data_IF_268923054505
#
_entry.id   IF_268923054505
#
_cell.length_a   1.000
_cell.length_b   1.000
_cell.length_c   1.000
_cell.angle_alpha   90.00
_cell.angle_beta   90.00
_cell.angle_gamma   90.00
#
_symmetry.space_group_name_H-M   'P 1'
#
loop_
_entity.id
_entity.type
_entity.pdbx_description
1 polymer ?
#
# COMPACT_ATOMS: atom_id res chain seq x y z
N UNK A 1 30.44 -45.57 13.98
CA UNK A 1 30.27 -46.02 15.35
C UNK A 1 31.53 -45.12 15.41
N UNK A 2 31.74 -43.21 15.43
CA UNK A 2 32.44 -42.36 15.76
C UNK A 2 31.79 -41.72 17.47
N UNK A 3 32.65 -41.91 18.33
CA UNK A 3 32.13 -41.36 19.48
C UNK A 3 33.04 -40.13 19.20
N UNK A 4 32.41 -38.81 19.17
CA UNK A 4 32.77 -37.40 19.45
C UNK A 4 32.72 -37.25 20.70
N UNK A 5 34.25 -37.10 21.43
CA UNK A 5 34.74 -36.96 22.82
C UNK A 5 34.39 -35.56 22.73
N UNK A 6 33.31 -35.06 24.28
CA UNK A 6 33.41 -33.98 24.69
C UNK A 6 34.69 -33.21 24.98
N UNK A 7 34.41 -32.27 24.55
CA UNK A 7 35.50 -30.91 24.99
C UNK A 7 35.10 -30.80 25.78
N UNK A 8 36.10 -30.38 26.85
CA UNK A 8 36.29 -29.93 28.02
C UNK A 8 36.67 -28.56 27.99
N UNK A 9 35.56 -27.70 27.69
CA UNK A 9 36.24 -26.20 27.71
C UNK A 9 36.52 -25.99 29.42
N UNK A 10 37.24 -25.31 29.74
CA UNK A 10 37.71 -25.13 30.74
C UNK A 10 37.29 -23.49 30.84
N UNK A 11 36.10 -23.06 31.38
CA UNK A 11 35.73 -21.72 31.68
C UNK A 11 36.79 -20.58 32.74
N UNK A 12 37.91 -20.07 31.75
CA UNK A 12 39.14 -19.26 31.92
C UNK A 12 37.83 -18.02 32.57
N UNK A 13 37.70 -17.89 33.68
CA UNK A 13 37.22 -16.69 34.28
C UNK A 13 38.18 -15.77 34.09
N UNK A 14 38.12 -15.14 32.71
CA UNK A 14 38.57 -13.79 32.57
C UNK A 14 37.73 -12.56 33.40
N UNK A 15 39.10 -12.01 34.74
CA UNK A 15 38.48 -11.30 35.27
C UNK A 15 38.76 -9.80 34.23
N UNK A 16 36.86 -9.16 34.09
CA UNK A 16 37.29 -8.08 33.63
C UNK A 16 37.74 -7.04 34.17
N UNK A 17 39.04 -6.80 34.17
CA UNK A 17 39.80 -5.56 34.94
C UNK A 17 39.37 -4.26 33.74
N UNK A 18 37.91 -3.58 34.46
CA UNK A 18 37.44 -2.55 34.38
C UNK A 18 38.18 -1.32 34.95
N UNK A 19 39.56 -0.92 33.61
CA UNK A 19 40.07 0.16 34.29
C UNK A 19 38.83 1.68 34.47
N UNK A 20 38.38 1.78 35.12
CA UNK A 20 36.95 2.83 35.81
C UNK A 20 38.12 3.56 35.80
N UNK A 21 38.56 4.98 34.96
CA UNK A 21 39.15 5.72 35.32
C UNK A 21 38.59 6.70 37.02
N UNK A 22 39.69 6.70 38.07
CA UNK A 22 39.86 6.84 38.73
C UNK A 22 39.89 8.28 38.86
N UNK A 23 38.26 9.08 39.00
CA UNK A 23 37.84 10.40 39.71
C UNK A 23 38.96 10.12 41.18
N UNK A 24 39.36 10.66 41.23
CA UNK A 24 40.11 11.08 42.57
C UNK A 24 38.64 11.39 43.48
N UNK A 25 37.87 10.65 44.20
CA UNK A 25 37.70 11.18 45.31
C UNK A 25 38.45 11.18 46.50
N UNK A 26 38.89 12.37 47.20
CA UNK A 26 39.58 12.34 48.23
C UNK A 26 38.60 11.66 49.37
N UNK A 27 39.96 10.92 50.03
CA UNK A 27 38.73 10.23 51.34
C UNK A 27 38.62 11.17 52.25
N UNK A 28 37.39 11.56 52.57
CA UNK A 28 37.09 11.69 54.23
C UNK A 28 38.15 12.56 55.05
N UNK A 29 37.86 13.50 55.16
CA UNK A 29 37.77 14.73 55.96
C UNK A 29 36.56 15.78 56.02
N UNK A 30 35.30 15.67 55.29
CA UNK A 30 34.39 16.50 55.40
C UNK A 30 33.39 16.43 56.85
N UNK A 31 33.69 17.02 57.82
CA UNK A 31 32.79 17.03 58.57
C UNK A 31 31.73 17.90 58.00
N UNK A 32 30.50 17.06 58.59
CA UNK A 32 29.13 17.67 57.78
C UNK A 32 28.77 19.11 57.79
N UNK A 33 29.09 19.91 56.70
CA UNK A 33 28.20 21.15 56.83
C UNK A 33 27.00 21.12 56.74
N UNK A 34 26.55 21.10 57.94
CA UNK A 34 25.30 21.11 58.21
C UNK A 34 25.07 22.87 57.86
N UNK A 35 24.83 22.71 56.85
CA UNK A 35 24.49 24.33 56.31
C UNK A 35 23.24 24.56 56.78
N UNK A 36 23.46 25.52 58.40
CA UNK A 36 22.11 26.29 58.36
C UNK A 36 21.24 26.79 57.82
N UNK A 37 19.72 26.33 57.61
CA UNK A 37 18.73 26.93 56.74
C UNK A 37 19.25 28.30 57.05
N UNK A 38 18.54 29.34 56.14
CA UNK A 38 18.60 30.67 56.82
C UNK A 38 16.94 30.80 57.66
N UNK A 39 17.40 30.02 58.87
CA UNK A 39 16.45 30.04 60.24
C UNK A 39 15.38 31.31 60.15
N UNK A 40 15.96 32.25 60.06
CA UNK A 40 15.25 33.73 59.76
C UNK A 40 14.77 33.86 58.53
N UNK A 41 14.79 33.84 57.25
CA UNK A 41 14.31 33.81 56.14
C UNK A 41 13.27 32.70 55.71
N UNK A 42 13.47 31.62 56.11
CA UNK A 42 12.19 30.84 56.62
C UNK A 42 11.36 31.05 57.46
N UNK A 43 11.72 31.48 58.95
CA UNK A 43 10.80 32.06 59.67
C UNK A 43 10.24 33.09 59.39
N UNK A 44 10.60 34.21 58.73
CA UNK A 44 9.79 34.96 58.46
C UNK A 44 9.13 34.87 56.98
N UNK A 45 8.92 33.91 56.03
CA UNK A 45 8.74 33.30 54.90
C UNK A 45 7.44 32.63 55.59
N UNK A 46 7.17 31.64 56.13
CA UNK A 46 6.10 30.81 56.90
C UNK A 46 5.67 31.10 58.07
N UNK A 47 5.97 32.54 58.70
CA UNK A 47 5.53 33.45 59.82
C UNK A 47 5.83 31.97 61.18
N UNK A 48 6.70 31.77 61.03
CA UNK A 48 7.38 30.77 62.41
C UNK A 48 7.95 31.80 63.40
N UNK A 49 8.20 33.19 63.27
CA UNK A 49 7.70 34.39 64.66
C UNK A 49 6.89 34.34 64.90
N UNK A 50 5.96 34.34 64.64
CA UNK A 50 4.29 34.31 65.06
C UNK A 50 4.42 32.87 66.26
N UNK A 51 4.30 31.84 65.11
CA UNK A 51 4.68 30.58 65.89
C UNK A 51 5.04 30.54 67.16
N UNK A 52 6.51 31.25 67.28
CA UNK A 52 7.53 31.23 68.73
C UNK A 52 7.17 31.92 69.48
N UNK A 53 6.19 33.24 69.22
CA UNK A 53 5.41 33.66 70.70
C UNK A 53 4.14 33.18 71.05
N UNK A 54 3.63 32.56 69.88
CA UNK A 54 2.20 31.58 70.93
C UNK A 54 2.67 31.17 72.34
N UNK A 55 1.97 30.83 72.89
CA UNK A 55 2.10 30.22 74.47
C UNK A 55 2.34 28.64 74.24
N UNK A 56 2.33 27.74 75.14
CA UNK A 56 2.77 26.50 74.79
C UNK A 56 1.56 25.35 74.26
N UNK A 57 0.53 25.58 75.13
CA UNK A 57 -1.08 25.63 74.62
C UNK A 57 -1.57 25.90 73.66
N UNK A 58 -0.82 27.14 73.17
CA UNK A 58 -1.70 27.65 71.87
C UNK A 58 -1.01 27.03 70.44
N UNK A 59 0.35 26.20 70.80
CA UNK A 59 1.46 25.83 70.03
C UNK A 59 0.87 24.71 70.12
N UNK A 60 0.47 23.74 71.05
CA UNK A 60 -0.33 22.71 70.92
C UNK A 60 -2.00 22.42 69.83
N UNK A 61 -2.14 23.37 70.43
CA UNK A 61 -3.79 23.76 69.80
C UNK A 61 -3.06 23.56 68.10
N UNK A 62 -2.61 24.81 67.67
CA UNK A 62 -2.33 24.94 66.14
C UNK A 62 -1.57 23.80 65.92
N UNK A 63 -0.32 22.91 66.89
CA UNK A 63 -0.03 21.84 65.84
C UNK A 63 -1.11 20.87 65.38
N UNK A 64 -2.29 20.42 66.58
CA UNK A 64 -3.10 19.81 66.61
C UNK A 64 -4.31 20.22 65.27
N UNK A 65 -4.15 21.07 65.13
CA UNK A 65 -4.76 21.59 63.75
C UNK A 65 -4.27 21.09 62.02
N UNK A 66 -3.09 21.61 62.18
CA UNK A 66 -2.24 20.29 61.09
C UNK A 66 -2.61 19.62 61.09
N UNK A 67 -3.26 18.75 59.45
CA UNK A 67 -2.84 17.28 59.05
C UNK A 67 -1.66 17.26 59.36
N UNK A 68 -1.44 15.93 59.45
CA UNK A 68 -0.02 15.21 59.19
C UNK A 68 0.18 15.48 58.12
N UNK A 69 -0.75 15.20 56.96
CA UNK A 69 -0.74 14.76 55.97
C UNK A 69 -0.30 16.13 55.15
N UNK A 70 -1.06 17.37 55.20
CA UNK A 70 -0.58 18.77 54.43
C UNK A 70 0.85 18.73 55.25
N UNK A 71 1.40 18.57 56.42
CA UNK A 71 2.44 18.83 56.78
C UNK A 71 4.15 17.95 55.89
N UNK A 72 3.49 16.53 55.90
CA UNK A 72 4.42 16.13 54.80
C UNK A 72 4.62 16.40 53.28
N UNK A 73 3.08 16.86 52.52
CA UNK A 73 3.36 17.48 51.53
C UNK A 73 4.20 19.15 51.62
N UNK A 74 3.95 19.71 52.27
CA UNK A 74 4.37 21.06 52.21
C UNK A 74 6.22 21.06 52.95
N UNK A 75 6.53 20.12 53.16
CA UNK A 75 8.06 19.27 53.46
C UNK A 75 8.24 18.83 51.91
N UNK A 76 7.77 17.91 51.49
CA UNK A 76 8.12 17.49 49.70
C UNK A 76 8.08 18.51 49.08
N UNK A 77 7.44 19.78 49.22
CA UNK A 77 7.30 20.99 47.95
C UNK A 77 8.72 21.70 48.27
N UNK A 78 8.79 22.20 49.88
CA UNK A 78 10.28 22.75 50.02
C UNK A 78 11.30 21.78 49.78
N UNK A 79 11.75 20.70 49.92
CA UNK A 79 12.40 20.10 49.55
C UNK A 79 12.28 20.20 47.75
N UNK A 80 11.77 19.97 47.33
CA UNK A 80 11.13 20.00 45.75
C UNK A 80 11.77 21.14 45.52
N UNK A 81 11.14 22.53 45.90
CA UNK A 81 12.06 23.38 45.39
C UNK A 81 12.99 23.53 46.00
N UNK A 82 13.95 23.15 47.18
CA UNK A 82 15.75 23.43 47.42
C UNK A 82 16.19 22.73 46.32
N UNK A 83 15.97 21.33 45.53
CA UNK A 83 16.38 20.74 44.91
C UNK A 83 16.94 21.49 43.05
N UNK A 84 15.44 22.20 43.31
CA UNK A 84 15.32 23.29 42.04
C UNK A 84 16.25 24.52 42.51
N UNK A 85 16.65 24.70 43.68
CA UNK A 85 17.50 26.03 43.31
C UNK A 85 18.55 25.67 43.80
N UNK A 86 19.33 24.47 44.17
CA UNK A 86 19.90 23.95 43.98
C UNK A 86 20.87 23.30 42.69
N UNK A 87 19.69 23.04 41.89
CA UNK A 87 20.02 22.53 40.59
C UNK A 87 20.37 24.40 39.54
N UNK A 88 19.85 24.89 40.13
CA UNK A 88 19.81 26.35 39.37
C UNK A 88 21.27 27.06 39.48
N UNK A 89 21.43 26.83 40.58
CA UNK A 89 22.88 26.98 41.43
C UNK A 89 23.88 26.61 40.54
N UNK A 90 23.82 25.65 41.03
CA UNK A 90 25.06 24.86 40.41
C UNK A 90 24.72 25.42 38.68
N UNK A 91 24.16 25.21 38.02
CA UNK A 91 24.50 25.33 36.66
C UNK A 91 24.71 26.84 36.00
N UNK A 92 23.93 27.98 37.62
CA UNK A 92 24.98 29.38 36.73
C UNK A 92 25.91 29.32 37.57
N UNK A 93 26.64 28.71 38.34
CA UNK A 93 27.85 28.84 38.75
C UNK A 93 28.73 28.09 37.79
N UNK A 94 28.14 26.89 37.30
CA UNK A 94 29.15 26.57 35.90
C UNK A 94 29.10 26.91 34.87
N UNK A 95 28.05 27.64 34.77
CA UNK A 95 28.17 29.19 33.76
C UNK A 95 29.21 29.78 33.44
N UNK A 96 28.84 30.49 34.73
CA UNK A 96 29.60 31.49 34.94
C UNK A 96 31.34 31.01 35.23
N UNK A 97 31.63 29.93 36.15
CA UNK A 97 32.94 29.46 35.99
C UNK A 97 33.80 29.55 34.16
N UNK A 98 33.00 28.80 33.18
CA UNK A 98 33.00 28.87 31.54
C UNK A 98 33.50 30.42 31.44
N UNK A 99 32.26 31.27 31.09
CA UNK A 99 32.42 32.24 30.38
C UNK A 99 32.53 33.50 31.04
N UNK A 100 32.43 33.90 32.86
CA UNK A 100 32.90 34.73 33.05
C UNK A 100 33.49 34.68 34.82
N UNK A 101 34.70 33.86 35.11
CA UNK A 101 34.79 33.41 36.36
C UNK A 101 35.24 34.49 37.70
N UNK A 102 35.16 35.72 36.73
CA UNK A 102 35.61 37.14 37.72
C UNK A 102 34.36 37.42 38.41
N UNK A 103 33.44 37.43 37.82
CA UNK A 103 31.75 37.16 38.61
C UNK A 103 31.35 36.48 39.84
N UNK A 104 32.10 35.42 39.79
CA UNK A 104 32.34 34.17 40.95
C UNK A 104 33.53 34.77 42.07
N UNK A 105 34.16 35.68 41.77
CA UNK A 105 35.05 36.02 42.80
C UNK A 105 34.39 36.51 44.01
N UNK A 106 33.62 37.60 44.22
CA UNK A 106 32.82 38.40 45.03
C UNK A 106 31.96 37.25 45.88
N UNK A 107 31.52 36.45 44.87
CA UNK A 107 30.31 35.54 45.89
C UNK A 107 31.56 33.93 46.58
N UNK A 108 32.85 34.09 46.50
CA UNK A 108 33.84 32.83 46.49
C UNK A 108 34.31 33.54 47.89
N UNK A 109 34.56 34.95 47.78
CA UNK A 109 35.30 35.91 49.16
C UNK A 109 33.65 36.10 50.62
N UNK A 110 32.57 36.31 49.82
CA UNK A 110 31.54 36.38 50.55
C UNK A 110 31.49 34.77 51.20
N UNK A 111 30.82 33.67 50.25
CA UNK A 111 31.05 32.56 51.20
C UNK A 111 32.33 32.26 52.23
N UNK A 112 33.70 32.60 51.99
CA UNK A 112 34.51 32.44 52.96
C UNK A 112 34.25 32.93 54.27
N UNK A 113 33.72 34.56 54.16
CA UNK A 113 33.78 35.32 55.42
C UNK A 113 32.66 34.72 56.27
N UNK A 114 31.35 34.60 55.53
CA UNK A 114 30.27 33.76 56.25
C UNK A 114 30.75 32.62 57.31
N UNK A 115 31.65 31.25 56.68
CA UNK A 115 32.08 30.66 56.72
C UNK A 115 33.22 30.55 58.21
N UNK A 116 33.95 31.75 57.72
CA UNK A 116 34.94 32.12 58.81
C UNK A 116 33.38 32.97 60.16
N UNK A 117 32.86 33.36 59.82
CA UNK A 117 31.83 34.24 61.01
C UNK A 117 30.92 32.60 61.16
N UNK A 118 30.95 31.55 60.83
CA UNK A 118 29.63 31.16 61.64
C UNK A 118 31.06 30.00 62.35
N UNK A 119 32.04 29.80 61.76
CA UNK A 119 33.21 29.09 62.95
C UNK A 119 33.80 30.36 64.13
N UNK A 120 33.64 31.52 63.91
CA UNK A 120 33.70 32.49 64.86
C UNK A 120 32.82 32.74 66.45
N UNK A 121 31.69 32.26 65.82
CA UNK A 121 30.56 32.56 66.94
C UNK A 121 30.43 31.09 67.46
N UNK A 122 31.26 29.67 67.30
CA UNK A 122 31.28 28.58 68.05
C UNK A 122 32.50 28.75 69.01
N UNK A 123 33.11 29.83 68.69
CA UNK A 123 34.19 29.95 70.16
C UNK A 123 34.04 31.09 70.76
N UNK A 124 32.91 31.29 71.02
CA UNK A 124 33.32 32.74 72.09
C UNK A 124 32.05 32.07 73.11
N UNK A 125 31.95 30.95 73.65
CA UNK A 125 31.27 30.52 74.96
C UNK A 125 32.60 29.65 75.37
N UNK A 126 33.52 30.50 75.59
CA UNK A 126 34.60 29.99 77.20
C UNK A 126 35.36 30.60 77.21
N UNK A 127 36.12 30.98 78.55
CA UNK A 127 37.28 32.06 78.79
C UNK A 127 37.59 33.35 78.84
N UNK A 128 37.22 33.66 80.09
CA UNK A 128 37.80 34.96 80.46
C UNK A 128 39.11 34.42 80.94
N UNK A 129 40.18 35.87 81.32
CA UNK A 129 41.49 35.30 82.63
C UNK A 129 42.46 35.33 81.42
N UNK A 130 43.37 36.10 81.95
CA UNK A 130 44.97 36.24 81.86
C UNK A 130 46.24 35.97 81.23
N UNK A 131 47.14 37.06 80.48
CA UNK A 131 48.65 37.00 81.04
C UNK A 131 49.03 35.84 80.37
N UNK A 132 50.46 36.18 79.48
CA UNK A 132 51.85 37.37 79.82
C UNK A 132 51.98 37.43 78.29
N UNK A 133 52.67 38.28 77.93
CA UNK A 133 53.72 38.91 77.22
C UNK A 133 54.81 37.64 76.21
N UNK A 134 54.74 37.84 75.48
CA UNK A 134 56.40 37.83 74.71
C UNK A 134 55.91 38.18 73.07
N UNK A 135 56.42 39.48 72.46
CA UNK A 135 57.54 40.32 71.93
C UNK A 135 58.41 39.04 70.92
N UNK A 136 58.10 39.04 69.34
CA UNK A 136 58.69 39.44 68.62
C UNK A 136 58.68 39.19 67.65
N UNK A 137 58.49 40.27 66.39
CA UNK A 137 58.97 40.68 65.25
C UNK A 137 58.59 39.45 64.07
N UNK A 138 57.74 39.95 63.17
CA UNK A 138 57.98 40.49 61.51
C UNK A 138 57.07 40.28 60.49
N UNK A 139 56.83 41.57 60.14
CA UNK A 139 56.55 42.05 58.97
C UNK A 139 55.15 42.10 58.57
N UNK A 140 54.15 42.95 58.83
CA UNK A 140 53.09 43.21 58.16
C UNK A 140 53.09 43.87 56.51
N UNK A 141 52.19 43.59 55.91
CA UNK A 141 51.99 44.18 54.84
C UNK A 141 50.04 44.31 54.52
N UNK A 142 49.94 45.75 55.26
CA UNK A 142 48.84 46.13 55.26
C UNK A 142 48.56 46.61 53.98
N UNK A 143 47.97 46.90 52.47
CA UNK A 143 47.42 46.94 51.61
C UNK A 143 45.77 47.34 52.13
N UNK A 144 46.16 48.96 52.50
CA UNK A 144 44.75 50.06 52.74
C UNK A 144 45.21 50.72 51.47
N UNK A 145 43.75 50.11 50.98
CA UNK A 145 42.65 51.10 49.82
C UNK A 145 41.85 51.88 50.89
N UNK A 146 42.21 53.06 51.51
CA UNK A 146 40.98 54.09 51.98
C UNK A 146 40.39 54.75 50.79
N UNK A 147 39.19 54.30 50.64
CA UNK A 147 37.98 55.63 49.43
C UNK A 147 36.63 55.66 50.58
N UNK A 148 36.64 56.39 51.04
CA UNK A 148 35.67 57.40 50.78
C UNK A 148 34.25 56.84 51.41
N UNK A 149 33.79 56.59 52.73
CA UNK A 149 32.27 56.82 53.21
C UNK A 149 32.62 58.10 53.57
N UNK A 150 31.62 59.22 52.71
CA UNK A 150 30.84 59.99 53.14
C UNK A 150 29.14 59.49 53.17
N UNK A 151 28.49 59.85 54.67
CA UNK A 151 27.45 59.46 55.10
C UNK A 151 26.20 61.02 54.26
N UNK A 152 25.39 60.14 53.19
CA UNK A 152 23.89 60.56 53.96
C UNK A 152 22.74 59.93 53.39
N UNK A 153 22.05 59.61 54.34
CA UNK A 153 20.62 59.39 54.07
C UNK A 153 20.05 58.32 53.35
N UNK A 154 19.12 57.23 54.65
CA UNK A 154 18.13 57.52 54.28
C UNK A 154 17.10 56.45 52.88
N UNK A 155 17.69 55.48 51.72
CA UNK A 155 17.13 55.01 51.18
C UNK A 155 16.92 53.21 51.08
N UNK A 156 16.29 53.10 52.03
CA UNK A 156 16.02 51.30 51.77
C UNK A 156 16.23 50.68 51.02
N UNK A 157 17.68 50.33 50.19
CA UNK A 157 18.11 49.69 48.67
C UNK A 157 16.97 48.77 49.11
N UNK A 158 16.21 48.69 47.66
CA UNK A 158 15.29 47.62 47.43
C UNK A 158 16.22 46.86 46.77
N UNK A 159 15.89 45.48 47.68
CA UNK A 159 16.96 44.43 47.05
C UNK A 159 16.19 44.45 45.71
N UNK A 160 17.44 45.43 44.77
CA UNK A 160 17.35 44.26 43.26
C UNK A 160 17.42 43.05 43.03
N UNK A 161 16.04 41.93 42.88
CA UNK A 161 16.04 40.60 43.02
C UNK A 161 16.67 41.08 41.48
N UNK A 162 18.05 40.26 41.82
CA UNK A 162 18.44 39.70 40.28
C UNK A 162 18.39 38.56 40.18
N UNK A 163 16.84 37.99 40.02
CA UNK A 163 16.02 36.70 39.36
C UNK A 163 16.27 36.68 37.92
N UNK A 164 17.20 36.10 37.42
CA UNK A 164 17.41 36.07 36.30
C UNK A 164 15.65 35.69 35.05
N UNK A 165 15.99 36.40 34.25
CA UNK A 165 13.99 36.26 33.72
C UNK A 165 13.89 34.50 33.21
N UNK A 166 12.67 34.36 33.43
CA UNK A 166 12.54 32.49 33.17
C UNK A 166 13.11 32.28 32.12
N UNK A 167 12.21 33.12 31.00
CA UNK A 167 13.41 33.06 29.62
C UNK A 167 14.76 32.90 29.48
N UNK A 168 15.81 33.76 30.15
CA UNK A 168 17.24 33.85 30.22
C UNK A 168 17.83 32.66 30.87
N UNK A 169 16.72 31.77 32.24
CA UNK A 169 17.28 30.90 32.91
C UNK A 169 16.95 29.53 31.73
N UNK A 170 15.76 29.50 31.16
CA UNK A 170 15.48 28.39 30.11
C UNK A 170 16.79 28.46 28.55
N UNK A 171 17.06 29.29 28.17
CA UNK A 171 18.17 29.30 27.02
C UNK A 171 19.55 28.80 27.73
N UNK A 172 19.65 29.64 29.07
CA UNK A 172 21.14 28.81 29.50
C UNK A 172 20.74 27.38 29.90
N UNK A 173 19.90 26.62 30.50
CA UNK A 173 19.67 25.20 30.30
C UNK A 173 19.57 24.52 29.34
N UNK A 174 19.29 25.04 28.05
CA UNK A 174 18.85 24.87 26.90
C UNK A 174 20.43 25.05 26.18
N UNK A 175 21.23 25.74 26.14
CA UNK A 175 22.47 26.26 25.77
C UNK A 175 23.21 25.37 26.24
N UNK A 176 23.31 24.92 27.82
CA UNK A 176 24.02 23.95 28.27
C UNK A 176 23.93 22.36 28.50
N UNK A 177 22.29 22.53 28.10
CA UNK A 177 22.07 21.04 27.66
C UNK A 177 22.36 20.13 26.16
N UNK A 178 22.57 21.40 25.59
CA UNK A 178 23.13 21.58 23.42
C UNK A 178 24.33 20.77 23.71
N UNK A 179 25.16 21.85 24.53
CA UNK A 179 26.71 21.27 24.95
C UNK A 179 27.12 19.95 25.53
N UNK A 180 26.52 19.60 26.56
CA UNK A 180 26.31 18.54 26.83
C UNK A 180 26.14 17.28 26.18
N UNK A 181 24.93 17.32 25.48
CA UNK A 181 24.54 16.45 24.07
C UNK A 181 25.78 16.51 23.02
N UNK A 182 26.49 17.38 22.71
CA UNK A 182 27.14 17.93 21.58
C UNK A 182 28.29 16.81 22.13
N UNK A 183 29.38 17.25 23.19
CA UNK A 183 30.09 16.78 24.18
C UNK A 183 29.82 14.83 24.04
N UNK A 184 28.37 14.57 24.52
CA UNK A 184 28.18 13.01 24.53
C UNK A 184 28.14 12.58 22.84
N UNK A 185 27.89 13.16 22.11
CA UNK A 185 27.87 12.89 20.73
C UNK A 185 29.76 12.69 20.08
N UNK A 186 30.13 13.60 20.61
CA UNK A 186 31.74 13.64 20.11
C UNK A 186 32.59 12.11 20.96
N UNK A 187 31.93 12.06 22.50
CA UNK A 187 32.28 10.89 22.95
C UNK A 187 32.11 9.72 22.41
N UNK A 188 30.83 9.51 21.89
CA UNK A 188 30.24 8.29 21.31
C UNK A 188 31.04 8.09 20.37
N UNK A 189 31.19 9.06 19.24
CA UNK A 189 31.82 8.73 18.21
C UNK A 189 33.20 8.60 18.45
N UNK A 190 34.10 9.30 19.05
CA UNK A 190 35.23 8.69 19.15
C UNK A 190 35.73 7.31 19.93
N UNK A 191 34.78 6.60 21.12
CA UNK A 191 34.63 5.43 21.56
C UNK A 191 34.23 4.93 20.31
N UNK A 192 33.62 4.79 19.36
CA UNK A 192 33.55 4.07 17.90
C UNK A 192 34.54 3.74 17.59
N UNK A 193 35.15 4.64 17.21
CA UNK A 193 36.33 4.70 16.68
C UNK A 193 37.41 3.73 17.21
N UNK A 194 37.98 4.05 18.79
CA UNK A 194 38.40 3.39 19.64
C UNK A 194 38.04 2.12 19.35
N UNK A 195 36.86 1.39 19.53
CA UNK A 195 36.21 0.09 19.40
C UNK A 195 36.73 -0.71 17.90
N UNK A 196 36.83 0.05 17.01
CA UNK A 196 37.00 -0.58 15.87
C UNK A 196 38.57 -0.30 15.50
N UNK A 197 39.27 0.21 15.82
CA UNK A 197 40.51 0.02 16.17
C UNK A 197 41.35 -0.73 16.95
N UNK A 198 40.89 -1.21 18.52
CA UNK A 198 40.85 -2.65 18.79
C UNK A 198 40.38 -3.88 18.31
N UNK A 199 39.13 -3.70 18.00
CA UNK A 199 38.97 -4.43 16.74
C UNK A 199 39.65 -4.99 15.57
N UNK A 200 39.88 -4.48 14.75
CA UNK A 200 40.91 -4.32 14.03
C UNK A 200 42.19 -4.83 14.57
N UNK A 201 43.03 -4.19 16.03
CA UNK A 201 43.77 -5.30 16.38
C UNK A 201 43.94 -6.81 17.09
N UNK A 202 42.86 -6.99 17.86
CA UNK A 202 42.40 -8.57 18.09
C UNK A 202 42.71 -9.50 16.82
N UNK A 203 41.54 -8.89 15.84
CA UNK A 203 41.97 -9.61 14.48
C UNK A 203 43.07 -9.74 14.00
N UNK A 204 43.87 -8.85 14.01
CA UNK A 204 44.88 -8.75 13.55
C UNK A 204 45.98 -10.00 14.32
N UNK A 205 46.13 -9.85 15.41
CA UNK A 205 46.69 -10.72 16.73
C UNK A 205 46.27 -11.78 16.94
N UNK A 206 45.03 -11.94 16.39
CA UNK A 206 44.27 -13.53 16.09
C UNK A 206 45.15 -14.31 14.55
N UNK A 207 44.97 -13.33 13.72
CA UNK A 207 45.86 -13.98 12.33
C UNK A 207 47.52 -14.01 12.70
N UNK A 208 48.04 -13.30 13.27
CA UNK A 208 49.17 -13.70 13.62
C UNK A 208 49.99 -15.07 14.38
N UNK A 209 48.54 -14.99 15.48
CA UNK A 209 49.21 -16.34 16.70
C UNK A 209 47.78 -17.33 15.16
N UNK A 210 47.91 -17.59 14.83
CA UNK A 210 47.11 -18.47 13.36
C UNK A 210 48.58 -18.90 12.24
N UNK A 211 49.07 -17.56 11.87
CA UNK A 211 50.52 -17.76 11.12
C UNK A 211 51.56 -18.35 11.69
N UNK A 212 51.71 -17.85 13.03
CA UNK A 212 52.82 -18.63 13.73
C UNK A 212 52.74 -19.85 13.91
N UNK A 213 51.22 -20.56 14.60
CA UNK A 213 51.48 -21.50 14.83
C UNK A 213 51.37 -22.54 13.84
N UNK A 214 50.88 -22.56 12.79
CA UNK A 214 50.81 -23.03 10.92
C UNK A 214 52.45 -22.73 10.61
N UNK A 215 52.88 -21.77 11.39
CA UNK A 215 54.51 -22.02 10.61
C UNK A 215 55.55 -22.91 11.57
N UNK A 216 55.05 -22.95 12.34
CA UNK A 216 55.74 -23.74 13.40
C UNK A 216 55.31 -25.54 13.62
N UNK A 217 54.01 -25.51 12.87
CA UNK A 217 53.64 -27.13 12.50
C UNK A 217 55.01 -27.25 10.82
N UNK A 218 54.47 -25.89 9.95
CA UNK A 218 55.09 -26.54 8.68
C UNK A 218 56.35 -26.61 9.32
N UNK A 219 57.47 -26.12 10.09
CA UNK A 219 58.60 -26.09 10.75
C UNK A 219 58.82 -27.61 11.08
N UNK A 220 58.17 -27.74 11.88
CA UNK A 220 58.27 -29.49 13.01
C UNK A 220 57.81 -30.35 11.53
N UNK A 221 57.14 -30.29 10.29
CA UNK A 221 57.20 -31.04 9.21
C UNK A 221 58.28 -31.13 8.61
N UNK A 222 59.22 -29.96 8.21
CA UNK A 222 60.48 -29.72 7.28
C UNK A 222 61.51 -30.54 8.04
N UNK A 223 61.26 -30.27 9.60
CA UNK A 223 62.87 -30.74 10.56
C UNK A 223 62.73 -31.34 11.24
N UNK A 224 61.53 -32.29 11.78
CA UNK A 224 61.31 -33.26 12.72
C UNK A 224 60.69 -34.13 12.64
N UNK A 225 59.95 -34.33 11.30
CA UNK A 225 58.90 -35.12 10.97
C UNK A 225 58.68 -36.28 11.64
N UNK A 226 60.13 -37.18 10.93
CA UNK A 226 60.82 -38.75 11.26
C UNK A 226 62.03 -38.77 11.63
N UNK A 227 62.16 -39.55 12.66
CA UNK A 227 63.20 -39.84 13.15
C UNK A 227 64.57 -39.81 12.28
N UNK A 228 64.66 -39.87 10.59
CA UNK A 228 65.64 -39.68 9.87
C UNK A 228 66.13 -38.19 10.08
N UNK A 229 64.69 -37.24 10.20
CA UNK A 229 65.12 -36.36 10.01
C UNK A 229 65.67 -35.46 11.12
N UNK A 230 65.79 -35.96 12.40
CA UNK A 230 66.21 -35.62 13.88
C UNK A 230 67.72 -36.61 13.50
N UNK A 231 67.83 -37.65 13.37
CA UNK A 231 69.24 -37.77 12.76
C UNK A 231 70.32 -37.10 11.94
N UNK A 232 69.61 -36.48 10.63
CA UNK A 232 70.18 -35.55 9.78
C UNK A 232 70.66 -34.93 10.62
N UNK A 233 69.30 -33.98 11.39
CA UNK A 233 70.22 -32.66 12.08
C UNK A 233 71.02 -32.81 13.18
N UNK A 234 71.51 -34.08 13.48
CA UNK A 234 72.83 -34.22 14.41
C UNK A 234 73.50 -35.02 13.86
N UNK A 235 73.44 -35.00 12.57
CA UNK A 235 75.16 -35.63 11.65
C UNK A 235 75.11 -34.86 10.84
N UNK A 236 74.48 -33.85 10.33
CA UNK A 236 74.63 -32.80 9.15
C UNK A 236 75.49 -31.67 9.68
N UNK A 237 76.71 -31.43 8.70
CA UNK A 237 77.06 -30.06 9.00
C UNK A 237 76.55 -28.71 9.04
N UNK A 238 77.03 -27.77 9.75
CA UNK A 238 76.34 -26.33 9.90
C UNK A 238 75.72 -26.04 8.46
N UNK A 239 76.66 -26.17 7.35
CA UNK A 239 76.39 -25.66 6.18
C UNK A 239 74.97 -26.43 5.05
N UNK A 240 75.09 -27.59 5.72
CA UNK A 240 73.63 -28.44 5.32
C UNK A 240 72.39 -28.11 5.81
N UNK A 241 72.70 -27.84 7.42
CA UNK A 241 71.39 -27.53 7.95
C UNK A 241 70.96 -25.58 7.54
N UNK A 242 71.90 -24.94 7.22
CA UNK A 242 71.95 -23.82 6.61
C UNK A 242 70.77 -23.44 5.40
N UNK A 243 71.20 -24.53 4.27
CA UNK A 243 71.11 -24.78 3.22
C UNK A 243 69.17 -25.33 3.62
N UNK A 244 69.07 -26.21 4.36
CA UNK A 244 67.73 -26.19 4.95
C UNK A 244 66.83 -25.36 4.97
N UNK A 245 67.56 -24.99 6.11
CA UNK A 245 66.57 -23.64 6.35
C UNK A 245 66.65 -22.46 5.86
N UNK A 246 66.89 -22.23 4.59
CA UNK A 246 67.18 -21.43 3.67
C UNK A 246 66.21 -21.53 2.77
N UNK A 247 66.21 -23.04 2.06
CA UNK A 247 64.90 -23.48 1.33
C UNK A 247 63.39 -23.31 2.09
N UNK A 248 63.52 -23.27 3.42
CA UNK A 248 62.58 -23.10 4.39
C UNK A 248 61.76 -22.11 4.24
N UNK A 249 62.61 -21.28 4.83
CA UNK A 249 62.28 -19.71 5.07
C UNK A 249 62.53 -18.90 3.00
N UNK A 250 62.92 -19.43 2.38
CA UNK A 250 62.28 -19.19 0.89
C UNK A 250 61.38 -19.33 0.89
N UNK A 251 60.72 -21.24 0.72
CA UNK A 251 59.09 -21.27 0.48
C UNK A 251 58.29 -20.65 1.04
N UNK A 252 58.81 -20.35 2.87
CA UNK A 252 57.65 -19.38 3.68
C UNK A 252 57.60 -18.47 3.14
N UNK A 253 58.54 -17.22 2.50
CA UNK A 253 57.89 -16.03 1.92
C UNK A 253 57.42 -15.91 0.71
N UNK A 254 57.29 -17.18 -0.03
CA UNK A 254 56.67 -17.54 -1.17
C UNK A 254 55.55 -17.69 -0.77
N UNK A 255 54.71 -18.56 -0.06
CA UNK A 255 53.50 -18.38 0.84
C UNK A 255 52.87 -17.25 1.18
N UNK A 256 53.54 -16.76 1.98
CA UNK A 256 53.31 -15.66 3.02
C UNK A 256 52.95 -14.50 1.71
N UNK A 257 53.57 -14.43 1.03
CA UNK A 257 53.20 -13.13 -0.85
C UNK A 257 52.12 -14.02 -1.28
N UNK A 258 51.78 -15.22 -1.55
CA UNK A 258 50.74 -15.72 -2.32
C UNK A 258 49.40 -15.56 -1.10
N UNK A 259 49.52 -15.68 -0.03
CA UNK A 259 48.68 -15.07 1.15
C UNK A 259 48.51 -13.52 0.77
N UNK A 260 49.26 -12.69 1.01
CA UNK A 260 49.22 -10.82 0.91
C UNK A 260 48.37 -10.87 -0.52
N UNK A 261 48.55 -12.01 -1.67
CA UNK A 261 48.11 -11.86 -2.73
C UNK A 261 45.89 -11.44 -2.38
N UNK A 262 45.90 -12.95 -2.05
CA UNK A 262 44.81 -12.88 -1.54
C UNK A 262 44.15 -12.52 -0.91
N UNK A 263 44.73 -12.04 0.31
CA UNK A 263 44.31 -10.94 0.83
C UNK A 263 43.98 -9.07 0.46
N UNK A 264 44.99 -8.96 -0.78
CA UNK A 264 44.53 -7.43 -1.36
C UNK A 264 43.29 -7.56 -1.98
N UNK A 265 43.22 -9.29 -2.96
CA UNK A 265 42.14 -9.70 -3.46
C UNK A 265 40.60 -9.09 -2.98
N UNK A 266 40.87 -9.77 -1.59
CA UNK A 266 39.75 -10.15 -0.61
C UNK A 266 39.35 -8.42 -0.12
N UNK A 267 40.53 -7.99 -0.05
CA UNK A 267 39.75 -6.12 0.42
C UNK A 267 38.98 -5.53 -0.80
N UNK A 268 39.91 -5.65 -2.00
CA UNK A 268 39.44 -5.22 -3.22
C UNK A 268 37.50 -5.46 -3.58
N UNK A 269 37.10 -6.58 -3.28
CA UNK A 269 36.44 -7.59 -2.96
C UNK A 269 35.27 -7.15 -1.90
N UNK A 270 35.62 -7.12 -1.33
CA UNK A 270 35.30 -6.55 0.34
C UNK A 270 34.96 -4.56 -0.24
N UNK A 271 35.61 -4.24 -0.54
CA UNK A 271 35.45 -2.37 -0.88
C UNK A 271 34.58 -2.31 -2.07
N UNK A 272 34.54 -3.16 -3.32
CA UNK A 272 33.33 -2.97 -4.00
C UNK A 272 32.11 -3.78 -3.61
N UNK A 273 31.68 -4.31 -2.82
CA UNK A 273 30.35 -4.89 -2.41
C UNK A 273 29.91 -4.06 -1.40
N UNK A 274 30.89 -3.05 -0.49
CA UNK A 274 30.61 -2.29 0.56
C UNK A 274 30.29 -1.05 0.03
N UNK A 275 30.64 -0.25 -1.48
CA UNK A 275 30.65 0.35 -2.64
C UNK A 275 29.11 0.19 -3.09
N UNK A 276 29.15 -0.79 -3.54
CA UNK A 276 27.40 -1.23 -3.87
C UNK A 276 26.55 -0.98 -3.00
N UNK A 277 26.48 -1.65 -1.82
CA UNK A 277 25.47 -1.58 -0.40
C UNK A 277 25.39 -0.34 -0.09
N UNK A 278 26.43 0.72 -0.43
CA UNK A 278 26.17 1.79 -0.10
C UNK A 278 24.95 2.68 -0.84
N UNK A 279 25.86 2.49 -1.95
CA UNK A 279 24.83 3.34 -3.53
C UNK A 279 23.31 2.39 -3.47
N UNK A 280 23.02 1.19 -3.23
CA UNK A 280 21.53 0.72 -2.59
C UNK A 280 21.07 1.24 -1.57
N UNK A 281 21.72 2.19 -0.60
CA UNK A 281 21.37 2.56 0.38
C UNK A 281 21.20 3.80 0.13
N UNK A 282 21.42 4.72 -0.72
CA UNK A 282 21.61 6.09 -1.14
C UNK A 282 19.83 5.58 -2.09
N UNK A 283 19.85 4.78 -3.17
CA UNK A 283 18.91 4.69 -3.99
C UNK A 283 17.55 4.69 -3.31
N UNK A 284 17.69 3.63 -1.96
CA UNK A 284 16.68 3.26 -0.87
C UNK A 284 16.20 3.97 -0.62
N UNK A 285 17.07 5.67 -0.16
CA UNK A 285 17.00 6.61 0.88
C UNK A 285 16.19 7.74 -0.39
N UNK A 286 16.81 7.65 -1.56
CA UNK A 286 16.09 8.39 -2.34
C UNK A 286 14.50 8.27 -3.16
N UNK A 287 14.25 6.95 -3.05
CA UNK A 287 13.03 6.42 -3.10
C UNK A 287 12.34 6.26 -1.99
N UNK A 288 13.01 6.22 -0.74
CA UNK A 288 12.02 6.60 0.58
C UNK A 288 11.63 8.12 0.72
N UNK A 289 12.59 8.66 0.13
CA UNK A 289 12.40 10.35 0.20
C UNK A 289 11.03 10.69 -0.60
N UNK A 290 11.18 9.76 -1.95
CA UNK A 290 10.03 10.28 -2.91
C UNK A 290 8.86 9.56 -2.74
N UNK A 291 9.03 8.29 -2.66
CA UNK A 291 7.50 7.67 -1.73
C UNK A 291 7.21 8.11 -0.51
N UNK A 292 5.96 9.10 -0.07
CA UNK A 292 5.74 9.29 1.03
C UNK A 292 4.52 8.02 1.58
N UNK A 293 3.90 7.55 2.68
CA UNK A 293 3.09 6.54 2.82
C UNK A 293 1.93 7.19 2.19
N UNK A 294 1.19 8.50 2.05
CA UNK A 294 0.59 9.43 1.67
C UNK A 294 0.53 9.19 -0.12
N UNK A 295 1.57 8.78 -0.68
CA UNK A 295 1.67 8.82 -2.09
C UNK A 295 1.10 7.38 -2.47
N UNK A 296 1.46 6.16 -1.93
CA UNK A 296 0.86 4.64 -1.72
C UNK A 296 -0.36 4.91 -1.56
N UNK A 297 -1.17 5.63 -0.52
CA UNK A 297 -2.65 5.74 -0.57
C UNK A 297 -3.38 6.88 -1.15
N UNK A 298 -2.35 7.70 -2.13
CA UNK A 298 -3.20 8.42 -2.94
C UNK A 298 -3.11 7.35 -4.20
N UNK A 299 -2.21 6.30 -4.57
CA UNK A 299 -2.20 5.73 -5.70
C UNK A 299 -3.50 4.34 -5.18
N UNK A 300 -3.27 4.00 -4.01
CA UNK A 300 -4.68 3.05 -3.48
C UNK A 300 -6.06 3.66 -4.13
N UNK A 301 -6.43 4.72 -3.03
CA UNK A 301 -7.85 5.81 -3.75
C UNK A 301 -7.69 5.39 -5.26
N UNK A 302 -7.13 6.19 -6.05
CA UNK A 302 -7.19 6.01 -7.15
C UNK A 302 -7.43 4.80 -8.19
N UNK A 303 -6.69 4.37 -7.54
CA UNK A 303 -6.88 2.44 -7.95
C UNK A 303 -8.50 2.55 -8.16
N UNK A 304 -9.07 2.61 -6.93
CA UNK A 304 -10.39 2.25 -5.94
C UNK A 304 -11.22 3.29 -7.26
N UNK A 305 -11.11 4.20 -6.96
CA UNK A 305 -11.79 5.27 -7.93
C UNK A 305 -11.75 4.53 -9.29
N UNK A 306 -11.16 4.35 -9.84
CA UNK A 306 -10.62 3.70 -11.56
C UNK A 306 -11.46 1.84 -11.78
N UNK A 307 -11.54 1.28 -10.20
CA UNK A 307 -12.19 0.12 -10.42
C UNK A 307 -13.52 0.27 -10.45
N UNK A 308 -13.96 1.35 -9.28
CA UNK A 308 -15.16 1.61 -9.38
C UNK A 308 -16.28 2.53 -10.26
N UNK A 309 -15.25 2.81 -11.40
CA UNK A 309 -15.67 3.58 -12.47
C UNK A 309 -16.09 2.72 -13.47
N UNK A 310 -15.06 1.42 -13.48
CA UNK A 310 -15.16 0.11 -14.87
C UNK A 310 -15.96 -0.81 -14.37
N UNK A 311 -16.04 -0.75 -12.89
CA UNK A 311 -17.31 -1.67 -12.95
C UNK A 311 -18.92 -1.29 -12.97
N UNK A 312 -19.06 -0.29 -12.37
CA UNK A 312 -20.08 1.26 -13.14
C UNK A 312 -20.68 0.97 -14.80
N UNK A 313 -19.53 1.28 -15.58
CA UNK A 313 -19.42 1.13 -17.24
C UNK A 313 -19.72 -0.17 -17.60
N UNK A 314 -19.60 -1.23 -16.66
CA UNK A 314 -19.56 -2.87 -17.18
C UNK A 314 -20.95 -3.20 -16.76
N UNK A 315 -21.85 -2.57 -15.75
CA UNK A 315 -23.08 -2.84 -14.95
C UNK A 315 -23.73 -2.06 -16.34
N UNK A 316 -23.68 -0.85 -16.60
CA UNK A 316 -24.10 -0.03 -17.37
C UNK A 316 -24.30 -1.13 -19.33
N UNK A 317 -23.36 -1.55 -19.68
CA UNK A 317 -23.00 -2.39 -20.74
C UNK A 317 -23.62 -3.48 -20.33
N UNK A 318 -23.88 -4.44 -19.59
CA UNK A 318 -24.61 -5.31 -19.05
C UNK A 318 -25.49 -4.90 -19.04
N UNK A 319 -26.54 -4.21 -18.88
CA UNK A 319 -27.83 -3.39 -18.58
C UNK A 319 -28.22 -3.14 -20.39
N UNK A 320 -27.49 -2.48 -21.11
CA UNK A 320 -27.51 -1.97 -22.19
C UNK A 320 -27.97 -3.58 -23.78
N UNK A 321 -26.46 -4.80 -22.88
CA UNK A 321 -26.42 -5.93 -23.66
C UNK A 321 -27.92 -6.45 -23.63
N UNK A 322 -28.60 -6.36 -22.24
CA UNK A 322 -29.82 -7.05 -21.70
C UNK A 322 -31.21 -6.18 -22.61
N UNK A 323 -31.20 -5.10 -22.79
CA UNK A 323 -32.33 -4.52 -23.62
C UNK A 323 -32.06 -4.79 -24.67
N UNK A 324 -30.67 -4.95 -25.65
CA UNK A 324 -30.96 -4.93 -27.03
C UNK A 324 -31.34 -6.29 -27.45
N UNK A 325 -30.51 -7.28 -26.81
CA UNK A 325 -30.81 -8.78 -26.66
C UNK A 325 -32.65 -9.56 -26.50
N UNK A 326 -33.58 -7.98 -25.62
CA UNK A 326 -34.59 -8.39 -25.59
C UNK A 326 -35.48 -7.65 -27.11
N UNK A 327 -34.96 -6.12 -27.37
CA UNK A 327 -35.32 -5.79 -28.43
C UNK A 327 -35.22 -6.37 -29.74
N UNK A 328 -34.17 -7.43 -29.77
CA UNK A 328 -33.73 -8.15 -31.04
C UNK A 328 -34.42 -9.57 -31.23
N UNK A 329 -34.80 -9.77 -29.46
CA UNK A 329 -35.58 -10.72 -29.84
C UNK A 329 -37.10 -10.94 -30.14
N UNK A 330 -38.05 -9.27 -29.37
CA UNK A 330 -39.00 -8.85 -30.04
C UNK A 330 -39.23 -8.86 -31.42
N UNK A 331 -38.17 -8.19 -31.99
CA UNK A 331 -38.18 -7.74 -33.09
C UNK A 331 -37.91 -9.22 -33.88
N UNK A 332 -37.82 -10.00 -33.71
CA UNK A 332 -37.25 -11.08 -34.50
C UNK A 332 -39.05 -12.50 -34.34
N UNK A 333 -39.70 -12.55 -33.47
CA UNK A 333 -41.03 -12.36 -32.95
C UNK A 333 -42.05 -12.08 -34.00
N UNK A 334 -41.90 -10.21 -33.87
CA UNK A 334 -42.50 -9.71 -35.03
C UNK A 334 -42.66 -9.69 -36.30
N UNK A 335 -40.90 -10.05 -36.80
CA UNK A 335 -40.79 -10.14 -37.90
C UNK A 335 -41.43 -11.80 -38.51
N UNK A 336 -41.69 -13.12 -37.67
CA UNK A 336 -41.99 -14.31 -37.57
C UNK A 336 -43.54 -14.03 -37.75
N UNK A 337 -44.39 -12.92 -37.19
CA UNK A 337 -45.84 -13.25 -36.57
C UNK A 337 -46.04 -11.97 -38.62
N UNK A 338 -45.25 -11.45 -38.91
CA UNK A 338 -45.63 -10.75 -40.27
C UNK A 338 -45.28 -11.66 -41.22
N UNK A 339 -44.41 -12.74 -41.01
CA UNK A 339 -44.26 -13.49 -42.44
C UNK A 339 -45.27 -14.50 -42.30
N UNK A 340 -45.63 -15.32 -41.10
CA UNK A 340 -47.40 -16.03 -41.09
C UNK A 340 -47.80 -15.15 -41.55
N UNK A 341 -48.24 -14.12 -41.40
CA UNK A 341 -49.49 -12.90 -42.08
C UNK A 341 -49.77 -12.94 -42.99
N UNK A 342 -47.82 -12.51 -44.10
CA UNK A 342 -48.20 -12.30 -45.42
C UNK A 342 -48.54 -13.87 -46.28
N UNK A 343 -47.99 -15.12 -45.65
CA UNK A 343 -48.46 -16.43 -45.91
C UNK A 343 -50.03 -16.37 -45.99
N UNK A 344 -50.56 -16.18 -44.45
CA UNK A 344 -52.23 -16.04 -45.00
C UNK A 344 -52.81 -15.51 -45.85
N UNK A 345 -52.12 -14.73 -45.82
CA UNK A 345 -52.48 -13.45 -47.10
C UNK A 345 -52.38 -14.26 -48.19
N UNK A 346 -51.14 -14.45 -48.69
CA UNK A 346 -51.33 -15.27 -50.16
C UNK A 346 -51.80 -16.50 -50.34
N UNK A 347 -52.45 -16.96 -49.12
CA UNK A 347 -53.53 -18.14 -49.66
C UNK A 347 -54.59 -17.93 -49.59
N UNK A 348 -55.22 -16.82 -48.46
CA UNK A 348 -56.61 -16.12 -48.92
C UNK A 348 -56.38 -15.53 -50.09
N UNK A 349 -55.86 -14.65 -51.19
CA UNK A 349 -56.00 -14.11 -52.09
C UNK A 349 -55.43 -15.35 -53.47
N UNK A 350 -55.31 -16.41 -53.43
CA UNK A 350 -55.21 -17.40 -54.02
C UNK A 350 -56.37 -18.13 -54.37
N UNK A 351 -56.89 -18.36 -52.98
CA UNK A 351 -57.97 -18.74 -52.67
C UNK A 351 -59.39 -18.33 -53.29
N UNK A 352 -59.27 -16.69 -53.19
CA UNK A 352 -60.08 -15.87 -53.45
C UNK A 352 -60.11 -15.87 -55.44
N UNK A 353 -58.92 -15.76 -55.91
CA UNK A 353 -58.54 -15.85 -57.21
C UNK A 353 -59.49 -17.10 -58.17
N UNK A 354 -59.21 -18.30 -57.01
CA UNK A 354 -59.88 -19.70 -57.46
C UNK A 354 -61.34 -19.38 -57.08
N UNK A 355 -61.90 -19.17 -55.73
CA UNK A 355 -63.69 -18.85 -56.59
C UNK A 355 -63.74 -17.62 -57.76
N UNK A 356 -63.35 -16.58 -57.77
CA UNK A 356 -63.62 -15.59 -58.75
C UNK A 356 -63.79 -15.91 -60.16
N UNK A 357 -62.74 -17.28 -60.43
CA UNK A 357 -62.46 -17.92 -61.53
C UNK A 357 -63.29 -19.02 -61.38
N UNK A 358 -64.26 -19.69 -60.67
CA UNK A 358 -65.19 -20.63 -60.18
C UNK A 358 -66.73 -19.77 -60.31
N UNK A 359 -66.36 -18.54 -59.94
CA UNK A 359 -67.70 -17.24 -60.33
C UNK A 359 -67.94 -17.11 -61.62
N UNK A 360 -66.96 -16.89 -62.35
CA UNK A 360 -66.84 -16.59 -63.99
C UNK A 360 -67.43 -17.76 -64.81
N UNK A 361 -66.57 -18.86 -64.32
CA UNK A 361 -67.51 -20.40 -65.16
C UNK A 361 -69.07 -20.43 -64.94
N UNK A 362 -69.29 -20.37 -63.73
CA UNK A 362 -70.69 -20.32 -63.59
C UNK A 362 -71.58 -19.49 -63.97
N UNK A 363 -71.33 -18.28 -64.27
CA UNK A 363 -72.11 -16.96 -64.74
C UNK A 363 -72.18 -17.21 -66.26
N UNK A 364 -70.90 -17.83 -67.09
CA UNK A 364 -70.73 -18.24 -68.48
C UNK A 364 -71.84 -19.61 -68.63
N UNK A 365 -71.86 -20.47 -67.80
CA UNK A 365 -72.72 -21.51 -67.65
C UNK A 365 -74.49 -20.85 -67.62
N UNK A 366 -74.52 -20.48 -66.83
CA UNK A 366 -76.05 -19.60 -66.33
C UNK A 366 -75.95 -19.15 -67.98
N UNK A 367 -75.78 -18.13 -68.21
CA UNK A 367 -75.61 -16.92 -70.10
C UNK A 367 -76.10 -18.53 -70.88
N UNK A 368 -75.00 -19.52 -70.53
CA UNK A 368 -75.92 -20.47 -71.60
C UNK A 368 -77.00 -21.11 -71.30
N UNK A 369 -77.80 -21.66 -70.61
CA UNK A 369 -78.69 -22.36 -70.04
C UNK A 369 -79.85 -21.08 -70.46
N UNK A 370 -79.51 -19.80 -69.94
CA UNK A 370 -80.63 -18.64 -70.25
C UNK A 370 -81.01 -18.43 -71.97
N UNK A 371 -80.27 -18.56 -72.80
CA UNK A 371 -79.99 -18.74 -74.26
C UNK A 371 -80.89 -19.56 -74.08
N UNK A 372 -80.74 -21.10 -73.79
CA UNK A 372 -80.66 -22.55 -74.25
C UNK A 372 -82.50 -22.22 -73.33
N UNK A 373 -83.09 -21.75 -72.73
CA UNK A 373 -84.31 -21.74 -71.97
C UNK A 373 -85.02 -20.77 -72.88
N UNK A 374 -84.16 -19.77 -73.33
CA UNK A 374 -85.34 -19.02 -74.45
C UNK A 374 -85.69 -19.75 -75.64
N UNK A 375 -85.14 -20.11 -76.21
CA UNK A 375 -85.25 -21.58 -77.42
C UNK A 375 -86.27 -22.54 -77.05
N UNK A 376 -86.04 -22.83 -75.70
CA UNK A 376 -86.95 -23.79 -75.26
C UNK A 376 -88.86 -23.11 -74.93
N UNK A 377 -88.79 -21.73 -75.09
CA UNK A 377 -89.69 -20.69 -74.49
C UNK A 377 -89.92 -20.51 -75.93
N UNK A 378 -89.39 -20.71 -76.93
CA UNK A 378 -89.87 -20.37 -78.48
C UNK A 378 -90.36 -21.55 -78.80
N UNK A 379 -89.87 -22.47 -78.97
CA UNK A 379 -89.98 -24.08 -79.26
C UNK A 379 -91.68 -24.14 -78.61
N UNK A 380 -91.67 -23.83 -77.19
CA UNK A 380 -92.96 -24.24 -76.37
C UNK A 380 -93.89 -23.29 -76.78
N UNK A 381 -93.97 -22.29 -77.49
CA UNK A 381 -94.92 -21.13 -78.03
C UNK A 381 -95.17 -21.59 -78.98
N UNK A 382 -94.75 -22.01 -80.31
CA UNK A 382 -94.60 -22.49 -81.40
C UNK A 382 -95.79 -23.92 -81.23
N UNK A 383 -95.15 -24.77 -80.66
CA UNK A 383 -96.21 -25.59 -80.20
C UNK A 383 -97.59 -25.58 -79.34
N UNK A 384 -97.43 -24.42 -78.52
CA UNK A 384 -98.69 -24.09 -78.40
C UNK A 384 -99.80 -22.95 -79.40
N UNK A 385 -99.10 -22.52 -80.24
CA UNK A 385 -99.64 -21.99 -81.27
C UNK A 385 -100.50 -23.30 -82.36
N UNK A 386 -99.36 -24.12 -82.87
CA UNK A 386 -100.08 -25.26 -83.72
C UNK A 386 -101.01 -26.10 -82.89
N UNK A 387 -100.98 -26.05 -81.47
CA UNK A 387 -102.14 -26.74 -80.52
C UNK A 387 -103.12 -25.67 -80.81
N UNK A 388 -103.35 -24.87 -81.13
CA UNK A 388 -104.49 -23.70 -81.23
C UNK A 388 -104.75 -23.48 -82.69
N UNK A 389 -103.95 -23.73 -83.34
CA UNK A 389 -104.28 -23.93 -85.02
C UNK A 389 -104.35 -25.45 -85.13
N UNK A 390 -104.47 -25.98 -84.22
CA UNK A 390 -104.99 -27.51 -84.26
C UNK A 390 -106.63 -27.87 -84.60
N UNK A 391 -107.42 -27.39 -85.68
CA UNK A 391 -109.18 -27.30 -85.55
C UNK A 391 -108.80 -29.24 -86.20
N UNK A 392 -109.32 -30.33 -85.43
CA UNK A 392 -109.30 -31.79 -85.90
C UNK A 392 -110.25 -31.60 -87.01
N UNK A 393 -109.62 -32.11 -87.90
CA UNK A 393 -110.75 -31.78 -89.11
C UNK A 393 -112.30 -32.67 -89.06
N UNK A 394 -113.30 -32.18 -89.27
CA UNK A 394 -114.77 -32.50 -89.32
C UNK A 394 -114.13 -34.10 -89.83
N UNK A 395 -115.01 -35.30 -89.76
CA UNK A 395 -114.45 -36.34 -90.33
C UNK A 395 -115.01 -36.54 -91.66
N UNK A 396 -116.07 -35.48 -92.46
CA UNK A 396 -116.43 -35.51 -93.48
C UNK A 396 -115.25 -34.76 -94.42
N UNK A 397 -114.25 -33.72 -94.11
CA UNK A 397 -113.16 -33.13 -94.37
C UNK A 397 -112.53 -34.33 -94.88
N UNK A 398 -112.16 -35.01 -93.92
CA UNK A 398 -110.75 -35.98 -93.91
C UNK A 398 -111.15 -37.00 -95.05
N UNK A 399 -112.61 -37.94 -95.40
CA UNK A 399 -113.24 -38.50 -96.26
C UNK A 399 -112.48 -37.68 -97.29
N UNK A 400 -113.27 -36.47 -97.65
CA UNK A 400 -113.15 -35.88 -99.10
C UNK A 400 -111.39 -35.77 -99.78
N UNK A 401 -110.35 -35.56 -98.59
CA UNK A 401 -109.40 -35.12 -98.88
C UNK A 401 -108.63 -36.45 -99.08
N UNK A 402 -109.25 -37.72 -98.00
CA UNK A 402 -108.40 -39.09 -98.61
C UNK A 402 -108.95 -39.21 -99.52
N UNK A 403 -110.46 -39.21 -100.71
CA UNK A 403 -110.87 -39.43 -101.61
C UNK A 403 -110.11 -38.85 -102.81
N UNK A 404 -109.65 -37.50 -103.15
CA UNK A 404 -108.57 -36.46 -103.23
C UNK A 404 -106.94 -37.03 -103.51
N UNK A 405 -106.91 -37.50 -102.04
CA UNK A 405 -105.57 -38.38 -102.47
C UNK A 405 -105.37 -39.64 -102.99
N UNK A 406 -106.65 -40.48 -102.80
CA UNK A 406 -106.79 -41.41 -103.67
C UNK A 406 -107.12 -41.37 -105.39
N UNK A 407 -107.84 -40.27 -105.47
CA UNK A 407 -107.69 -39.66 -107.04
C UNK A 407 -106.04 -39.52 -107.14
N UNK A 408 -105.63 -38.95 -106.53
CA UNK A 408 -104.13 -38.48 -107.61
C UNK A 408 -103.47 -39.38 -107.19
N UNK A 409 -103.61 -40.84 -106.33
CA UNK A 409 -102.63 -41.90 -106.35
C UNK A 409 -102.83 -42.53 -107.56
N UNK A 410 -104.08 -42.71 -107.83
CA UNK A 410 -104.34 -43.53 -109.10
C UNK A 410 -104.14 -42.93 -110.07
N UNK A 411 -103.84 -41.73 -110.63
CA UNK A 411 -104.16 -40.78 -111.44
C UNK A 411 -101.76 -40.47 -111.93
N UNK A 412 -101.62 -40.70 -110.20
CA UNK A 412 -99.74 -40.87 -110.87
C UNK A 412 -99.63 -42.32 -111.06
N UNK A 413 -100.87 -43.38 -110.45
CA UNK A 413 -100.19 -44.88 -111.43
C UNK A 413 -100.66 -44.58 -112.89
N UNK A 414 -101.30 -44.13 -113.37
CA UNK A 414 -102.16 -44.26 -114.62
C UNK A 414 -100.65 -43.12 -115.60
N UNK A 415 -100.32 -42.24 -114.76
CA UNK A 415 -99.06 -42.21 -115.48
C UNK A 415 -97.76 -42.64 -115.78
N UNK A 416 -97.34 -43.03 -114.16
CA UNK A 416 -96.46 -43.82 -114.51
C UNK A 416 -96.65 -45.15 -115.24
N UNK A 417 -97.80 -45.67 -115.71
CA UNK A 417 -97.87 -46.52 -116.18
C UNK A 417 -97.88 -46.25 -117.93
N UNK A 418 -98.27 -45.07 -118.12
CA UNK A 418 -98.09 -44.01 -119.57
C UNK A 418 -96.92 -44.10 -120.18
N UNK A 419 -96.03 -43.50 -118.82
CA UNK A 419 -94.51 -43.38 -118.62
C UNK A 419 -93.80 -44.30 -119.08
N UNK A 420 -93.95 -45.69 -118.63
CA UNK A 420 -93.43 -46.88 -118.81
C UNK A 420 -93.72 -47.18 -120.34
N UNK A 421 -95.08 -47.64 -120.87
CA UNK A 421 -95.29 -47.60 -122.14
C UNK A 421 -94.46 -46.74 -123.12
N UNK A 422 -94.60 -45.27 -123.10
CA UNK A 422 -93.82 -44.50 -123.96
C UNK A 422 -91.57 -44.92 -123.95
N UNK A 423 -91.56 -45.18 -122.58
CA UNK A 423 -90.40 -45.49 -122.39
C UNK A 423 -90.26 -46.97 -123.14
N UNK A 424 -90.94 -48.27 -123.04
CA UNK A 424 -90.26 -49.16 -123.98
C UNK A 424 -90.77 -49.02 -125.64
N UNK A 425 -91.67 -48.31 -125.94
CA UNK A 425 -91.46 -48.16 -127.15
C UNK A 425 -90.85 -46.72 -127.80
N UNK A 426 -90.22 -46.23 -127.01
CA UNK A 426 -88.74 -45.32 -127.11
C UNK A 426 -87.61 -46.45 -127.78
N UNK A 427 -87.50 -47.12 -126.28
CA UNK A 427 -86.16 -48.43 -126.61
C UNK A 427 -86.78 -49.39 -127.60
N UNK A 428 -88.16 -49.52 -128.41
CA UNK A 428 -87.84 -50.09 -129.30
C UNK A 428 -87.61 -49.73 -130.60
N UNK A 429 -88.09 -47.72 -130.52
CA UNK A 429 -87.15 -47.42 -131.52
C UNK A 429 -85.67 -46.98 -132.00
N UNK A 430 -85.29 -47.03 -130.42
CA UNK A 430 -83.94 -46.73 -130.00
C UNK A 430 -83.37 -48.20 -130.60
N UNK A 431 -83.86 -49.16 -130.54
CA UNK A 431 -83.42 -50.49 -130.95
C UNK A 431 -83.46 -50.73 -132.62
N UNK A 432 -84.10 -50.00 -133.09
CA UNK A 432 -84.54 -49.98 -134.48
C UNK A 432 -83.60 -49.12 -135.34
N UNK A 433 -83.00 -47.79 -134.60
CA UNK A 433 -82.11 -46.88 -134.86
C UNK A 433 -80.76 -47.37 -135.15
N UNK A 434 -80.32 -47.87 -133.84
CA UNK A 434 -79.38 -48.76 -133.60
C UNK A 434 -78.94 -50.24 -134.84
N UNK A 435 -80.33 -50.57 -135.33
CA UNK A 435 -79.86 -51.33 -136.61
C UNK A 435 -79.78 -50.64 -137.83
N UNK A 436 -80.06 -49.66 -138.44
CA UNK A 436 -80.09 -49.03 -139.35
C UNK A 436 -79.10 -48.11 -139.81
N UNK A 437 -78.13 -47.29 -138.56
CA UNK A 437 -76.72 -47.14 -138.68
C UNK A 437 -75.61 -48.01 -138.13
N UNK A 438 -75.64 -48.59 -139.62
CA UNK A 438 -74.28 -50.02 -139.44
C UNK A 438 -72.81 -49.15 -139.10
N UNK A 439 -72.71 -49.09 -137.87
CA UNK A 439 -71.24 -49.30 -137.41
C UNK A 439 -70.99 -49.77 -136.03
#
# INVERSE_FOLDING_TARGET
>A
MFSISEKSIGTTESRFNVNRSQSHVPASGAEGETFELDILGISQKYHLDEYLQLNDEERKAKLNLFDSLDMLRTVEEVQKELAIYKLENYIMVDFLEKNDPKLLVGLRQRRTSIVRRMQSKSRQQDNLQQSSRHSSSKRSITMSIHMGAMSQMGERRKQVDHKLNFKAKAELAEKAAAEVEKRVIDIEKNAMVEVKQLRAKIEELHYRSEETIETEKNFMLHFLRDSNDIAFLESATERQVERKLRKFTANWFKNARALLGTMRLTIVSLQETCQQHRADLITKADLSGILTAVDFEKLIIKRTELTNELEEKNIHMSGLKGVTGKTSLAMTEEKQAMMNLETEMRYVLNRTEEITRTIAKLEKEVAAVEVNNEKDYVILNELRAQLEEYEAPSITEYIEKKEEALSLEKEEKMLQRKIYILNMKLNNVIRRCRNRDGI
#
